data_IF_647405958050
#
_entry.id   IF_647405958050
#
_cell.length_a   1.000
_cell.length_b   1.000
_cell.length_c   1.000
_cell.angle_alpha   90.00
_cell.angle_beta   90.00
_cell.angle_gamma   90.00
#
_symmetry.space_group_name_H-M   'P 1'
#
loop_
_entity.id
_entity.type
_entity.pdbx_description
1 polymer ?
#
# COMPACT_ATOMS: atom_id res chain seq x y z
N UNK A 1 -12.67 54.62 50.99
CA UNK A 1 -12.87 53.43 51.12
C UNK A 1 -13.33 52.02 49.96
N UNK A 2 -14.13 52.79 48.75
CA UNK A 2 -14.10 52.59 47.77
C UNK A 2 -13.03 52.07 46.52
N UNK A 3 -12.28 53.13 46.43
CA UNK A 3 -11.15 53.23 45.82
C UNK A 3 -9.73 51.89 46.25
N UNK A 4 -9.78 51.42 47.54
CA UNK A 4 -8.64 50.45 47.86
C UNK A 4 -9.92 48.90 47.44
N UNK A 5 -11.24 48.86 47.29
CA UNK A 5 -11.93 47.93 46.79
C UNK A 5 -11.90 47.71 45.07
N UNK A 6 -12.23 48.80 44.60
CA UNK A 6 -12.17 48.65 43.05
C UNK A 6 -10.88 48.28 42.74
N UNK A 7 -9.34 49.20 43.19
CA UNK A 7 -8.40 48.30 42.96
C UNK A 7 -7.85 46.61 43.59
N UNK A 8 -8.60 46.33 44.51
CA UNK A 8 -8.46 44.67 44.65
C UNK A 8 -9.31 44.22 43.45
N UNK A 9 -10.64 44.86 43.47
CA UNK A 9 -11.41 43.94 42.28
C UNK A 9 -10.46 44.27 40.82
N UNK A 10 -9.63 45.09 40.65
CA UNK A 10 -8.65 45.12 39.55
C UNK A 10 -8.05 44.32 39.14
N UNK A 11 -7.34 44.09 40.38
CA UNK A 11 -6.39 43.00 40.71
C UNK A 11 -6.74 41.75 40.40
N UNK A 12 -7.67 41.07 40.98
CA UNK A 12 -8.25 39.98 40.48
C UNK A 12 -8.62 39.72 39.50
N UNK A 13 -9.56 40.56 38.82
CA UNK A 13 -9.23 40.29 37.42
C UNK A 13 -8.27 40.02 36.60
N UNK A 14 -7.16 40.59 36.85
CA UNK A 14 -5.99 40.38 36.12
C UNK A 14 -5.35 39.68 36.31
N UNK A 15 -5.26 39.22 37.51
CA UNK A 15 -4.82 37.76 38.00
C UNK A 15 -5.56 36.97 37.15
N UNK A 16 -6.70 36.63 37.08
CA UNK A 16 -7.89 35.82 36.67
C UNK A 16 -7.45 35.65 35.32
N UNK A 17 -7.19 36.77 34.33
CA UNK A 17 -7.15 36.59 33.12
C UNK A 17 -5.56 36.05 32.36
N UNK A 18 -4.54 36.86 33.57
CA UNK A 18 -3.48 35.93 33.04
C UNK A 18 -3.24 34.12 33.52
N UNK A 19 -4.10 33.77 34.11
CA UNK A 19 -4.22 32.52 34.87
C UNK A 19 -5.05 31.84 33.58
N UNK A 20 -5.76 32.14 32.94
CA UNK A 20 -7.34 31.64 31.94
C UNK A 20 -6.08 31.89 30.94
N UNK A 21 -5.35 32.51 30.46
CA UNK A 21 -4.09 32.51 29.34
C UNK A 21 -3.17 31.57 29.74
N UNK A 22 -2.59 31.32 30.73
CA UNK A 22 -1.51 30.60 30.71
C UNK A 22 -2.28 28.95 30.84
N UNK A 23 -3.31 28.90 31.23
CA UNK A 23 -4.10 27.42 30.94
C UNK A 23 -4.36 27.15 29.72
N UNK A 24 -5.30 28.36 28.82
CA UNK A 24 -5.02 28.23 27.36
C UNK A 24 -3.33 27.97 26.54
N UNK A 25 -2.87 28.50 27.14
CA UNK A 25 -1.07 28.30 26.67
C UNK A 25 -0.90 26.93 26.50
N UNK A 26 -0.94 26.11 28.10
CA UNK A 26 -0.41 25.61 28.63
C UNK A 26 -1.40 24.18 27.50
N UNK A 27 -2.55 23.92 27.43
CA UNK A 27 -3.59 23.25 26.63
C UNK A 27 -2.77 23.20 24.98
N UNK A 28 -2.90 24.44 24.47
CA UNK A 28 -2.04 24.33 23.44
C UNK A 28 -0.78 23.74 22.66
N UNK A 29 0.17 23.77 24.22
CA UNK A 29 1.52 23.20 23.65
C UNK A 29 1.64 21.52 23.81
N UNK A 30 0.35 21.44 24.94
CA UNK A 30 0.36 19.79 25.24
C UNK A 30 -0.26 19.23 23.94
N UNK A 31 -1.12 19.83 23.22
CA UNK A 31 -1.71 19.78 22.12
C UNK A 31 -0.74 19.28 21.04
N UNK A 32 0.15 20.44 20.84
CA UNK A 32 0.98 20.30 19.98
C UNK A 32 2.08 19.33 19.69
N UNK A 33 2.66 19.16 21.12
CA UNK A 33 3.16 17.69 21.60
C UNK A 33 2.98 16.45 21.46
N UNK A 34 1.39 16.29 21.37
CA UNK A 34 0.51 15.21 20.93
C UNK A 34 0.49 14.94 19.68
N UNK A 35 0.40 15.70 19.21
CA UNK A 35 0.12 15.96 17.29
C UNK A 35 1.71 15.62 16.80
N UNK A 36 2.30 16.07 17.73
CA UNK A 36 4.18 15.79 17.29
C UNK A 36 4.48 14.35 17.48
N UNK A 37 3.92 13.87 18.80
CA UNK A 37 4.37 12.57 18.90
C UNK A 37 3.34 11.28 17.84
N UNK A 38 2.12 11.96 17.82
CA UNK A 38 1.53 10.82 16.75
C UNK A 38 1.84 10.90 15.59
N UNK A 39 2.63 11.77 15.15
CA UNK A 39 3.27 12.30 14.09
C UNK A 39 4.54 11.56 13.31
N UNK A 40 5.62 11.30 14.63
CA UNK A 40 6.36 10.77 14.58
C UNK A 40 6.16 9.12 15.00
N UNK A 41 5.13 8.76 15.73
CA UNK A 41 4.41 7.41 15.43
C UNK A 41 3.88 6.62 14.29
N UNK A 42 3.44 7.57 13.62
CA UNK A 42 2.72 7.33 12.34
C UNK A 42 4.35 6.94 11.26
N UNK A 43 4.73 7.61 11.45
CA UNK A 43 6.30 8.00 10.26
C UNK A 43 6.92 6.77 10.56
N UNK A 44 7.28 6.01 12.41
CA UNK A 44 7.67 5.26 12.69
C UNK A 44 6.92 3.61 12.84
N UNK A 45 5.61 3.98 11.75
CA UNK A 45 4.88 2.90 11.92
C UNK A 45 5.10 2.94 10.52
N UNK A 46 5.31 3.91 9.70
CA UNK A 46 5.23 3.63 8.31
C UNK A 46 7.06 3.28 8.20
N UNK A 47 7.53 3.27 8.49
CA UNK A 47 9.33 2.89 8.77
C UNK A 47 8.89 1.40 9.34
N UNK A 48 8.35 0.67 10.11
CA UNK A 48 7.71 -0.59 10.60
C UNK A 48 6.77 -1.40 9.97
N UNK A 49 6.09 -1.19 9.25
CA UNK A 49 5.23 -1.36 8.09
C UNK A 49 6.52 -1.58 6.89
N UNK A 50 6.98 -2.24 6.92
CA UNK A 50 8.26 -2.62 6.08
C UNK A 50 7.12 -2.71 4.02
N UNK A 51 5.84 -2.80 4.40
CA UNK A 51 5.56 -3.16 2.88
C UNK A 51 4.63 -2.17 2.61
N UNK A 52 4.53 -1.21 1.86
CA UNK A 52 4.09 0.11 1.27
C UNK A 52 3.22 -0.33 -0.24
N UNK A 53 1.60 0.53 0.30
CA UNK A 53 0.75 0.16 -0.81
C UNK A 53 1.49 0.84 -2.54
N UNK A 54 1.82 0.28 -3.51
CA UNK A 54 1.85 0.88 -4.86
C UNK A 54 1.28 0.51 -5.68
N UNK A 55 0.08 0.34 -5.91
CA UNK A 55 -1.04 0.11 -6.99
C UNK A 55 -1.91 -0.92 -6.29
N UNK A 56 -3.50 -0.18 -6.37
CA UNK A 56 -4.47 -0.81 -6.15
C UNK A 56 -5.90 -1.10 -7.37
N UNK A 57 -6.18 -1.37 -8.23
CA UNK A 57 -7.29 -2.17 -8.79
C UNK A 57 -8.40 -2.50 -8.10
N UNK A 58 -9.58 -1.91 -7.60
CA UNK A 58 -11.01 -2.71 -7.40
C UNK A 58 -11.92 -2.60 -8.48
N UNK A 59 -12.71 -3.39 -8.36
CA UNK A 59 -13.89 -3.59 -9.51
C UNK A 59 -15.27 -3.24 -9.07
N UNK A 60 -15.88 -1.99 -9.61
CA UNK A 60 -17.17 -1.69 -9.41
C UNK A 60 -18.27 -2.52 -10.32
N UNK A 61 -17.52 -3.17 -11.09
CA UNK A 61 -18.24 -4.16 -12.26
C UNK A 61 -17.90 -5.25 -13.22
N UNK A 62 -18.43 -6.17 -13.90
CA UNK A 62 -18.22 -6.96 -13.57
C UNK A 62 -16.71 -7.18 -15.06
N UNK A 63 -15.67 -7.05 -15.16
CA UNK A 63 -14.54 -7.43 -16.15
C UNK A 63 -13.97 -8.91 -16.31
N UNK A 64 -13.87 -8.81 -18.02
CA UNK A 64 -12.98 -9.96 -17.89
C UNK A 64 -11.52 -9.47 -17.66
N UNK A 65 -10.57 -9.00 -17.99
CA UNK A 65 -9.76 -8.43 -17.89
C UNK A 65 -9.29 -7.35 -17.25
N UNK A 66 -8.41 -7.29 -16.81
CA UNK A 66 -7.84 -6.52 -15.37
C UNK A 66 -6.23 -6.67 -15.61
N UNK A 67 -5.58 -4.83 -16.12
CA UNK A 67 -4.26 -4.86 -15.92
C UNK A 67 -3.56 -4.07 -14.87
N UNK A 68 -2.73 -4.57 -14.54
CA UNK A 68 -2.22 -3.73 -13.24
C UNK A 68 -0.49 -3.47 -14.04
N UNK A 69 -0.55 -2.09 -14.24
CA UNK A 69 0.85 -1.25 -14.50
C UNK A 69 1.91 -1.43 -13.64
N UNK A 70 2.94 -2.16 -14.27
CA UNK A 70 4.27 -1.59 -13.61
C UNK A 70 5.44 -0.98 -14.43
N UNK A 71 5.34 -0.50 -15.42
CA UNK A 71 6.08 0.36 -16.34
C UNK A 71 7.15 1.42 -15.68
N UNK A 72 6.15 2.26 -14.40
CA UNK A 72 6.85 3.18 -13.84
C UNK A 72 7.30 3.06 -12.87
N UNK A 73 8.11 1.70 -12.25
CA UNK A 73 8.17 1.13 -11.00
C UNK A 73 9.61 1.46 -11.22
N UNK A 74 9.64 2.00 -9.91
CA UNK A 74 11.42 2.11 -9.41
C UNK A 74 11.77 0.93 -8.43
N UNK A 75 12.23 -0.32 -9.58
CA UNK A 75 12.56 -1.11 -9.15
C UNK A 75 13.80 -1.11 -7.94
N UNK A 76 14.64 -0.23 -8.29
CA UNK A 76 16.16 -0.19 -7.14
C UNK A 76 15.28 0.24 -5.37
N UNK A 77 13.83 0.97 -5.53
CA UNK A 77 13.67 1.03 -4.15
C UNK A 77 12.86 -0.18 -3.37
N UNK A 78 13.32 -1.11 -3.76
CA UNK A 78 12.29 -2.25 -3.29
C UNK A 78 13.31 -3.73 -2.94
N UNK A 79 13.35 -4.10 -1.83
CA UNK A 79 13.62 -5.46 -1.81
C UNK A 79 12.76 -6.38 -2.57
N UNK A 80 11.94 -6.54 -2.25
CA UNK A 80 10.67 -7.11 -2.36
C UNK A 80 9.17 -6.02 -3.27
N UNK A 81 8.54 -6.97 -4.00
CA UNK A 81 7.52 -6.50 -4.68
C UNK A 81 6.89 -7.48 -4.40
N UNK A 82 5.44 -7.95 -4.01
CA UNK A 82 4.57 -8.56 -3.54
C UNK A 82 3.01 -7.97 -4.54
N UNK A 83 2.35 -8.74 -5.07
CA UNK A 83 1.18 -8.82 -5.92
C UNK A 83 0.16 -9.75 -5.13
N UNK A 84 -1.07 -8.85 -4.82
CA UNK A 84 -2.42 -9.87 -4.01
C UNK A 84 -3.29 -9.67 -4.81
N UNK A 85 -4.18 -11.37 -5.28
CA UNK A 85 -4.83 -10.85 -6.01
C UNK A 85 -6.33 -11.77 -5.33
N UNK A 86 -7.06 -10.90 -5.04
CA UNK A 86 -8.28 -11.58 -4.60
C UNK A 86 -9.52 -11.13 -5.08
N UNK A 87 -10.11 -11.98 -6.25
CA UNK A 87 -10.76 -12.10 -7.03
C UNK A 87 -12.35 -12.24 -6.22
N UNK A 88 -13.27 -12.24 -7.19
CA UNK A 88 -14.45 -12.75 -6.86
C UNK A 88 -15.13 -13.21 -8.24
N UNK A 89 -15.11 -14.41 -8.29
CA UNK A 89 -15.84 -15.64 -9.05
C UNK A 89 -16.55 -16.13 -8.80
N UNK A 90 -17.49 -16.68 -9.67
CA UNK A 90 -18.69 -17.43 -10.09
C UNK A 90 -17.74 -19.06 -9.25
N UNK A 91 -18.28 -19.77 -8.73
CA UNK A 91 -17.99 -21.24 -8.35
C UNK A 91 -17.49 -22.12 -9.68
N UNK A 92 -16.53 -22.53 -9.82
CA UNK A 92 -15.72 -22.86 -11.20
C UNK A 92 -15.60 -22.73 -11.80
N UNK A 93 -15.21 -21.02 -11.85
CA UNK A 93 -14.57 -20.10 -12.82
C UNK A 93 -13.26 -20.39 -12.44
N UNK A 94 -12.39 -20.13 -13.73
CA UNK A 94 -10.72 -19.83 -13.60
C UNK A 94 -9.99 -18.54 -14.52
N UNK A 95 -9.18 -18.49 -13.79
CA UNK A 95 -8.59 -17.02 -14.46
C UNK A 95 -6.93 -17.21 -14.82
N UNK A 96 -6.29 -16.27 -15.33
CA UNK A 96 -4.85 -16.65 -15.86
C UNK A 96 -3.94 -15.11 -15.26
N UNK A 97 -3.16 -15.28 -15.20
CA UNK A 97 -1.93 -14.26 -15.06
C UNK A 97 -0.60 -14.35 -16.12
N UNK A 98 -0.71 -13.24 -16.30
CA UNK A 98 0.15 -12.85 -17.40
C UNK A 98 1.30 -11.85 -17.32
N UNK A 99 2.64 -12.08 -17.42
CA UNK A 99 3.79 -11.15 -17.14
C UNK A 99 4.34 -10.83 -18.51
N UNK A 100 3.84 -9.49 -18.92
CA UNK A 100 4.25 -8.54 -20.12
C UNK A 100 5.25 -8.33 -19.84
N UNK A 101 6.17 -8.18 -20.64
CA UNK A 101 8.05 -7.37 -21.09
C UNK A 101 7.84 -6.66 -22.06
N UNK A 102 8.56 -6.00 -21.95
CA UNK A 102 8.91 -4.79 -23.49
C UNK A 102 9.74 -5.68 -24.24
N UNK A 103 9.80 -6.76 -24.09
CA UNK A 103 10.18 -7.88 -25.13
C UNK A 103 9.12 -9.49 -25.31
N UNK A 104 9.22 -10.65 -25.29
CA UNK A 104 7.99 -11.82 -25.36
C UNK A 104 7.75 -11.93 -24.01
N UNK A 105 6.19 -11.57 -24.05
CA UNK A 105 5.49 -11.79 -22.92
C UNK A 105 6.25 -13.25 -21.91
N UNK A 106 6.34 -13.19 -20.67
CA UNK A 106 6.05 -14.80 -19.39
C UNK A 106 4.95 -14.79 -19.49
N UNK A 107 4.58 -15.91 -19.89
CA UNK A 107 2.76 -16.50 -19.69
C UNK A 107 3.35 -17.26 -18.21
N UNK A 108 2.49 -17.21 -17.01
CA UNK A 108 2.15 -18.00 -15.87
C UNK A 108 1.19 -18.93 -16.22
N UNK A 109 1.81 -20.26 -16.81
CA UNK A 109 0.81 -21.42 -16.91
C UNK A 109 0.10 -22.22 -15.80
N UNK A 110 -0.24 -21.36 -14.99
CA UNK A 110 -1.63 -21.87 -14.10
C UNK A 110 -2.87 -21.29 -14.07
N UNK A 111 -3.77 -22.13 -14.20
CA UNK A 111 -5.16 -21.55 -14.01
C UNK A 111 -5.41 -21.47 -12.54
N UNK A 112 -6.10 -20.33 -12.02
CA UNK A 112 -6.24 -20.31 -10.82
C UNK A 112 -8.04 -19.81 -10.15
N UNK A 113 -8.26 -20.54 -9.34
CA UNK A 113 -9.58 -20.31 -8.98
C UNK A 113 -10.26 -19.48 -7.69
N UNK A 114 -8.97 -18.97 -7.19
CA UNK A 114 -8.96 -17.99 -5.64
C UNK A 114 -7.94 -17.14 -5.81
N UNK A 115 -7.45 -16.80 -4.23
CA UNK A 115 -6.56 -15.70 -4.01
C UNK A 115 -5.32 -16.25 -4.54
N UNK A 116 -4.60 -15.11 -4.94
CA UNK A 116 -3.17 -15.33 -5.68
C UNK A 116 -2.39 -14.69 -5.01
N UNK A 117 -1.26 -14.80 -4.64
CA UNK A 117 -0.25 -14.36 -4.74
C UNK A 117 1.30 -14.29 -5.19
N UNK A 118 1.87 -13.18 -5.75
CA UNK A 118 3.04 -13.40 -6.23
C UNK A 118 4.51 -12.22 -5.30
N UNK A 119 5.60 -12.66 -5.48
CA UNK A 119 6.30 -12.40 -4.54
C UNK A 119 7.44 -12.34 -5.47
N UNK A 120 7.98 -10.87 -5.76
CA UNK A 120 8.96 -10.79 -7.15
C UNK A 120 10.48 -10.52 -6.27
N UNK A 121 11.63 -10.85 -6.34
CA UNK A 121 12.46 -10.37 -6.07
C UNK A 121 13.50 -9.75 -6.45
N UNK A 122 13.44 -8.31 -6.60
CA UNK A 122 14.25 -7.31 -7.29
C UNK A 122 15.84 -7.08 -6.72
N UNK A 123 15.93 -7.20 -5.03
CA UNK A 123 16.12 -6.99 -4.58
C UNK A 123 17.46 -5.26 -5.21
N UNK A 124 16.78 -4.45 -4.72
CA UNK A 124 16.48 -3.29 -5.30
C UNK A 124 17.39 -2.70 -6.45
N UNK A 125 17.07 -3.69 -7.55
CA UNK A 125 17.64 -3.42 -8.93
C UNK A 125 16.62 -4.16 -9.65
N UNK A 126 16.31 -2.97 -10.64
CA UNK A 126 16.27 -3.19 -12.63
C UNK A 126 16.73 -4.34 -12.84
N UNK A 127 18.01 -4.27 -12.83
CA UNK A 127 18.27 -4.87 -13.34
C UNK A 127 18.85 -6.58 -13.43
N UNK A 128 18.18 -6.94 -11.88
CA UNK A 128 18.24 -8.25 -11.19
C UNK A 128 17.10 -8.79 -12.21
N UNK A 129 17.50 -10.32 -12.65
CA UNK A 129 16.60 -10.90 -13.46
C UNK A 129 15.49 -11.39 -12.48
N UNK A 130 14.47 -11.74 -13.09
CA UNK A 130 13.07 -12.02 -12.84
C UNK A 130 13.20 -13.16 -11.41
N UNK A 131 13.09 -13.09 -10.57
CA UNK A 131 13.02 -14.40 -9.16
C UNK A 131 11.56 -13.86 -8.38
N UNK A 132 11.04 -14.88 -8.06
CA UNK A 132 10.46 -14.78 -7.09
C UNK A 132 9.73 -16.32 -7.03
N UNK A 133 8.52 -15.87 -6.21
CA UNK A 133 7.44 -16.98 -5.51
C UNK A 133 6.14 -16.98 -6.20
N UNK A 134 5.53 -17.52 -5.73
CA UNK A 134 3.95 -17.94 -6.57
C UNK A 134 3.19 -18.82 -5.45
N UNK A 135 1.76 -18.19 -5.61
CA UNK A 135 1.13 -18.84 -4.08
C UNK A 135 -0.57 -18.85 -4.32
N UNK A 136 -1.15 -19.81 -4.90
CA UNK A 136 -0.75 -21.36 -5.23
C UNK A 136 0.25 -21.26 -6.18
N UNK A 137 1.18 -22.38 -6.32
CA UNK A 137 2.13 -22.42 -7.21
C UNK A 137 1.61 -23.11 -8.31
N UNK A 138 2.69 -23.27 -9.31
CA UNK A 138 2.29 -24.57 -10.61
C UNK A 138 2.47 -25.83 -9.98
N UNK A 139 1.82 -26.90 -10.62
CA UNK A 139 1.80 -28.54 -9.74
C UNK A 139 3.43 -29.04 -10.25
N UNK A 140 4.39 -28.53 -10.51
CA UNK A 140 5.80 -28.62 -10.71
C UNK A 140 6.52 -27.82 -10.16
N UNK A 141 6.32 -26.14 -10.07
CA UNK A 141 7.14 -25.13 -9.53
C UNK A 141 5.86 -23.95 -8.96
N UNK A 142 6.51 -23.72 -7.71
CA UNK A 142 6.08 -22.34 -7.12
C UNK A 142 7.14 -21.10 -7.42
N UNK A 143 7.64 -21.12 -8.46
CA UNK A 143 8.63 -19.91 -8.40
C UNK A 143 8.57 -19.64 -9.88
N UNK A 144 9.43 -18.30 -9.43
CA UNK A 144 9.61 -17.81 -10.96
C UNK A 144 11.14 -17.48 -11.56
N UNK A 145 11.89 -17.89 -12.57
CA UNK A 145 13.18 -17.89 -12.60
C UNK A 145 13.49 -17.78 -14.20
N UNK A 146 13.54 -16.53 -14.30
CA UNK A 146 13.65 -15.55 -16.10
C UNK A 146 14.74 -14.69 -16.14
N UNK A 147 15.48 -15.01 -17.08
CA UNK A 147 16.89 -14.63 -17.14
C UNK A 147 16.55 -12.51 -17.51
N UNK A 148 15.07 -12.33 -18.16
CA UNK A 148 14.69 -11.12 -18.30
C UNK A 148 14.98 -10.72 -16.85
N UNK A 149 15.31 -9.20 -17.08
CA UNK A 149 15.33 -8.21 -16.18
C UNK A 149 13.88 -7.86 -15.16
N UNK A 150 14.04 -7.20 -14.22
CA UNK A 150 13.16 -7.30 -13.42
C UNK A 150 12.22 -5.77 -14.35
N UNK A 151 13.36 -5.29 -14.66
CA UNK A 151 12.86 -3.86 -15.21
C UNK A 151 12.21 -3.30 -16.86
N UNK A 152 12.10 -5.22 -17.30
CA UNK A 152 11.83 -5.49 -18.60
C UNK A 152 10.01 -5.84 -17.86
N UNK A 153 9.72 -5.84 -17.26
CA UNK A 153 8.50 -5.99 -16.66
C UNK A 153 7.19 -4.79 -17.01
N UNK A 154 6.50 -4.98 -18.02
CA UNK A 154 5.36 -3.68 -18.08
C UNK A 154 4.55 -3.64 -17.62
N UNK A 155 3.46 -5.33 -17.21
CA UNK A 155 2.33 -5.00 -16.55
C UNK A 155 1.92 -6.67 -16.21
N UNK A 156 1.16 -6.53 -15.29
CA UNK A 156 0.96 -7.82 -15.11
C UNK A 156 -0.53 -7.83 -15.75
N UNK A 157 -0.63 -8.95 -16.75
CA UNK A 157 -2.43 -8.94 -17.29
C UNK A 157 -2.98 -9.92 -16.98
N UNK A 158 -4.32 -9.51 -16.09
CA UNK A 158 -4.91 -11.18 -15.47
C UNK A 158 -5.82 -10.82 -15.78
N UNK A 159 -6.64 -12.85 -16.66
CA UNK A 159 -7.92 -12.52 -17.46
C UNK A 159 -8.13 -13.52 -17.00
N UNK A 160 -9.84 -13.56 -17.03
CA UNK A 160 -10.87 -15.20 -16.96
C UNK A 160 -11.03 -14.73 -18.36
N UNK A 161 -10.65 -15.56 -18.96
CA UNK A 161 -11.54 -15.75 -20.32
C UNK A 161 -12.33 -17.06 -19.99
N UNK A 162 -13.52 -16.88 -21.17
CA UNK A 162 -14.69 -17.40 -20.78
C UNK A 162 -15.55 -17.02 -19.45
N UNK A 163 -15.25 -16.37 -18.59
CA UNK A 163 -15.99 -15.59 -17.34
C UNK A 163 -15.78 -14.32 -16.96
N UNK A 164 -15.58 -13.95 -15.83
CA UNK A 164 -15.73 -12.68 -15.42
C UNK A 164 -15.26 -12.10 -13.65
N UNK A 165 -14.22 -11.66 -13.63
CA UNK A 165 -14.56 -11.09 -12.25
C UNK A 165 -15.27 -10.36 -11.97
N UNK A 166 -16.00 -10.47 -10.59
CA UNK A 166 -17.05 -9.76 -10.21
C UNK A 166 -17.24 -8.52 -9.67
N UNK A 167 -17.72 -8.00 -9.19
CA UNK A 167 -17.68 -6.73 -8.34
C UNK A 167 -17.30 -6.64 -6.99
N UNK A 168 -16.29 -5.95 -6.50
CA UNK A 168 -15.72 -6.02 -5.02
C UNK A 168 -13.94 -6.89 -5.25
N UNK A 169 -13.66 -7.48 -6.59
CA UNK A 169 -12.59 -8.31 -6.73
C UNK A 169 -11.30 -7.37 -6.65
N UNK A 170 -10.12 -7.30 -5.88
CA UNK A 170 -9.51 -6.52 -5.90
C UNK A 170 -7.73 -7.16 -5.96
N UNK A 171 -6.78 -6.11 -6.46
CA UNK A 171 -5.69 -6.50 -7.30
C UNK A 171 -5.42 -5.51 -6.97
N UNK A 172 -3.89 -5.68 -6.25
CA UNK A 172 -3.04 -5.04 -5.92
C UNK A 172 -1.14 -5.16 -5.90
N UNK A 173 -0.34 -4.21 -6.17
CA UNK A 173 1.03 -4.25 -6.04
C UNK A 173 1.54 -3.43 -4.46
N UNK A 174 2.23 -4.18 -3.95
CA UNK A 174 2.73 -3.93 -3.05
C UNK A 174 4.66 -3.93 -3.04
N UNK A 175 5.08 -2.75 -2.31
CA UNK A 175 6.51 -2.96 -2.38
C UNK A 175 7.34 -3.10 -1.17
N UNK A 176 8.18 -4.03 -0.62
CA UNK A 176 8.96 -3.89 1.02
C UNK A 176 10.30 -3.20 0.64
N UNK A 177 10.98 -2.24 1.43
CA UNK A 177 12.27 -1.49 1.42
C UNK A 177 13.32 -2.97 1.59
#
# INVERSE_FOLDING_TARGET
>A
MSDFNDDNAKLDAAIKANVDTAATKADATALAAEVSARQAADEALAEKAGAQLIQRVTLSAAQEWVTLDMSELDWAQWSTVAVCIRPVLVSGDEYLVYCNTAGPSITIPITLTGQFLMCLLPFFSGSSPIRGLLLPGRSDSSYLCYDTACSALTELEIGAPDHNFQTGSVFEIWGNR
#
